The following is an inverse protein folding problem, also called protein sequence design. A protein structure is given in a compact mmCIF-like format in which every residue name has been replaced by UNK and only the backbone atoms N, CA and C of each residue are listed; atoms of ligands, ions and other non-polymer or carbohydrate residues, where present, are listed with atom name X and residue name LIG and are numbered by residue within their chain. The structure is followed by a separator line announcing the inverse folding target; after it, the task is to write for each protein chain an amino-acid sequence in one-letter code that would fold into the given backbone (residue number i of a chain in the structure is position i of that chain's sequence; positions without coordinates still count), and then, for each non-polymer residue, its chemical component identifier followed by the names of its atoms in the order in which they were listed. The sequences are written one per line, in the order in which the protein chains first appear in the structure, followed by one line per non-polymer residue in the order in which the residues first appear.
data_IF_650492602913
#
_entry.id   IF_650492602913
#
_cell.length_a   1.000
_cell.length_b   1.000
_cell.length_c   1.000
_cell.angle_alpha   90.00
_cell.angle_beta   90.00
_cell.angle_gamma   90.00
#
_symmetry.space_group_name_H-M   'P 1'
#
loop_
_entity.id
_entity.type
_entity.pdbx_description
1 polymer ?
#
# COMPACT_ATOMS: atom_id res chain seq x y z
N UNK A 1 20.33 -17.33 1.43
CA UNK A 1 20.10 -16.32 1.02
C UNK A 1 20.80 -15.23 1.85
N UNK A 2 21.53 -14.36 1.11
CA UNK A 2 22.79 -14.09 2.36
C UNK A 2 22.12 -12.81 2.88
N UNK A 3 22.72 -12.35 4.69
CA UNK A 3 22.85 -11.21 5.30
C UNK A 3 22.00 -9.67 4.52
N UNK A 4 22.78 -9.58 3.49
CA UNK A 4 22.82 -8.34 2.71
C UNK A 4 21.63 -8.41 1.63
N UNK A 5 20.91 -9.86 1.75
CA UNK A 5 19.95 -9.77 0.87
C UNK A 5 18.65 -9.86 1.76
N UNK A 6 18.66 -9.83 2.74
CA UNK A 6 17.30 -10.00 3.71
C UNK A 6 17.27 -8.22 4.21
N UNK A 7 18.15 -7.79 4.21
CA UNK A 7 18.53 -6.06 4.34
C UNK A 7 18.11 -5.27 3.46
N UNK A 8 18.56 -5.94 1.86
CA UNK A 8 17.98 -5.30 0.87
C UNK A 8 16.57 -5.59 0.33
N UNK A 9 15.91 -6.36 1.09
CA UNK A 9 14.44 -6.74 1.10
C UNK A 9 13.54 -6.32 2.06
N UNK A 10 13.64 -5.89 3.02
CA UNK A 10 13.37 -5.53 4.10
C UNK A 10 13.69 -4.11 3.54
N UNK A 11 14.52 -3.07 3.14
CA UNK A 11 14.63 -2.02 2.58
C UNK A 11 13.78 -1.67 1.43
N UNK A 12 13.43 -2.51 0.47
CA UNK A 12 12.62 -2.64 -0.48
C UNK A 12 10.87 -2.66 0.06
N UNK A 13 10.49 -3.43 0.85
CA UNK A 13 9.41 -3.48 1.39
C UNK A 13 9.04 -2.44 2.23
N UNK A 14 9.79 -2.02 3.06
CA UNK A 14 9.53 -0.57 3.82
C UNK A 14 9.44 0.80 3.08
N UNK A 15 9.95 0.97 1.42
CA UNK A 15 10.04 1.50 0.75
C UNK A 15 8.65 1.69 -0.07
N UNK A 16 8.22 0.60 -0.24
CA UNK A 16 7.11 0.13 -0.54
C UNK A 16 5.93 0.54 0.28
N UNK A 17 5.79 0.35 0.88
CA UNK A 17 4.99 0.58 2.31
C UNK A 17 4.70 2.19 2.85
N UNK A 18 5.97 2.66 2.72
CA UNK A 18 5.96 3.85 2.52
C UNK A 18 5.20 4.92 1.73
N UNK A 19 5.54 4.45 0.31
CA UNK A 19 4.94 4.86 -1.13
C UNK A 19 3.55 4.69 -0.75
N UNK A 20 3.25 3.40 -0.25
CA UNK A 20 1.52 3.56 0.15
C UNK A 20 0.99 4.19 1.23
N UNK A 21 1.39 4.21 1.94
CA UNK A 21 0.76 5.49 2.84
C UNK A 21 0.58 6.67 2.54
N UNK A 22 2.18 7.33 1.78
CA UNK A 22 2.00 8.65 1.45
C UNK A 22 0.47 8.24 0.40
N UNK A 23 0.65 7.76 -0.46
CA UNK A 23 -0.75 7.91 -1.82
C UNK A 23 -2.10 7.58 -0.85
N UNK A 24 -2.51 6.76 0.04
CA UNK A 24 -3.99 6.42 0.78
C UNK A 24 -3.74 7.71 1.52
N UNK A 25 -3.04 8.60 1.99
CA UNK A 25 -2.80 9.87 2.69
C UNK A 25 -3.75 10.73 1.76
N UNK A 26 -3.42 10.77 0.75
CA UNK A 26 -3.22 11.47 -0.02
C UNK A 26 -5.32 11.49 -0.84
N UNK A 27 -5.31 10.31 -0.99
CA UNK A 27 -6.44 9.91 -1.42
C UNK A 27 -7.61 9.98 -0.70
N UNK A 28 -7.14 9.48 0.36
CA UNK A 28 -8.40 9.97 1.53
C UNK A 28 -8.56 11.65 2.09
N UNK A 29 -7.79 12.34 1.12
CA UNK A 29 -7.84 13.84 1.41
C UNK A 29 -9.76 14.12 1.42
N UNK A 30 -10.39 14.64 2.11
CA UNK A 30 -11.99 14.99 1.50
C UNK A 30 -11.88 16.33 0.50
N UNK A 31 -10.87 16.95 0.31
CA UNK A 31 -10.61 17.87 -1.07
C UNK A 31 -9.67 17.15 -1.93
N UNK A 32 -10.08 15.41 -1.81
CA UNK A 32 -8.96 15.10 -3.15
C UNK A 32 -8.71 16.08 -4.35
N UNK A 33 -7.26 16.54 -5.06
CA UNK A 33 -6.55 16.84 -6.11
C UNK A 33 -6.13 15.89 -6.72
N UNK A 34 -6.36 15.73 -7.47
CA UNK A 34 -5.44 15.22 -8.67
C UNK A 34 -4.10 15.53 -9.04
N UNK A 35 -4.14 16.68 -9.24
CA UNK A 35 -2.73 17.12 -9.76
C UNK A 35 -1.92 16.80 -8.48
N UNK A 36 -2.19 17.60 -7.16
CA UNK A 36 -1.42 17.76 -6.26
C UNK A 36 -0.78 15.64 -5.74
N UNK A 37 -2.18 15.26 -5.59
CA UNK A 37 -1.75 13.72 -6.21
C UNK A 37 -0.21 13.02 -7.11
N UNK A 38 -0.67 13.42 -8.25
CA UNK A 38 0.52 13.41 -8.84
C UNK A 38 1.41 13.69 -8.70
N UNK A 39 1.69 14.84 -8.61
CA UNK A 39 3.34 15.59 -7.49
C UNK A 39 3.53 15.00 -7.01
N UNK A 40 2.68 14.26 -5.65
CA UNK A 40 3.21 13.12 -4.81
C UNK A 40 3.66 12.31 -5.20
N UNK A 41 2.80 11.43 -5.90
CA UNK A 41 3.14 9.92 -6.40
C UNK A 41 4.62 9.94 -7.23
N UNK A 42 4.59 11.06 -8.24
CA UNK A 42 5.96 10.89 -8.58
C UNK A 42 7.31 11.41 -7.66
N UNK A 43 7.07 12.50 -6.73
CA UNK A 43 8.07 12.01 -5.72
C UNK A 43 8.66 10.86 -4.56
N UNK A 44 7.37 9.99 -4.15
CA UNK A 44 7.42 8.62 -3.80
C UNK A 44 7.93 7.99 -4.64
N UNK A 45 7.60 8.00 -6.48
CA UNK A 45 8.05 6.63 -7.08
C UNK A 45 9.74 6.89 -7.37
N UNK A 46 9.73 8.49 -7.14
CA UNK A 46 11.45 8.76 -7.71
C UNK A 46 12.33 8.17 -6.21
N UNK A 47 11.70 8.20 -5.09
CA UNK A 47 12.00 7.92 -4.16
C UNK A 47 12.22 6.52 -3.50
N UNK A 48 11.28 6.00 -4.01
CA UNK A 48 11.23 4.17 -4.22
C UNK A 48 12.29 3.49 -5.28
N UNK A 49 12.67 4.16 -6.41
CA UNK A 49 13.51 3.97 -7.80
C UNK A 49 14.68 4.14 -6.92
N UNK A 50 15.26 4.33 -5.86
CA UNK A 50 16.47 4.61 -5.07
C UNK A 50 17.10 3.90 -4.09
N UNK A 51 16.02 2.58 -4.37
CA UNK A 51 16.39 1.78 -3.32
C UNK A 51 15.86 0.47 -4.89
N UNK A 52 17.06 -0.48 -4.75
CA UNK A 52 17.30 -1.71 -5.55
C UNK A 52 16.20 -2.76 -5.53
N UNK A 53 15.24 -3.12 -6.40
CA UNK A 53 14.12 -3.84 -6.63
C UNK A 53 14.83 -5.13 -6.33
N UNK A 54 14.08 -6.04 -5.56
CA UNK A 54 14.18 -7.55 -5.05
C UNK A 54 13.00 -8.40 -5.03
N UNK A 55 13.34 -9.61 -5.54
CA UNK A 55 12.59 -10.59 -5.85
C UNK A 55 11.38 -10.70 -4.42
N UNK A 56 10.43 -10.61 -4.44
CA UNK A 56 9.25 -10.62 -3.43
C UNK A 56 8.00 -11.99 -3.91
N UNK A 57 7.79 -12.60 -2.52
CA UNK A 57 7.60 -14.06 -2.30
C UNK A 57 6.25 -14.06 -2.09
N UNK A 58 5.89 -13.12 -0.88
CA UNK A 58 4.27 -13.19 -0.08
C UNK A 58 3.19 -12.60 -1.39
N UNK A 59 2.37 -13.00 -1.19
CA UNK A 59 0.60 -12.07 -1.79
C UNK A 59 0.91 -10.50 -1.37
N UNK A 60 1.08 -10.47 -0.07
CA UNK A 60 1.41 -8.70 0.64
C UNK A 60 2.34 -7.81 -0.37
N UNK A 61 3.07 -8.69 -0.43
CA UNK A 61 4.69 -7.96 -0.92
C UNK A 61 4.42 -7.67 -2.31
N UNK A 62 3.85 -8.91 -2.73
CA UNK A 62 3.93 -8.84 -4.73
C UNK A 62 2.38 -7.57 -4.73
N UNK A 63 1.70 -7.70 -3.88
CA UNK A 63 0.70 -6.37 -3.58
C UNK A 63 1.12 -5.08 -3.70
N UNK A 64 1.84 -4.96 -3.08
CA UNK A 64 2.22 -3.35 -2.63
C UNK A 64 3.29 -2.95 -4.13
N UNK A 65 4.24 -3.96 -4.44
CA UNK A 65 4.79 -3.55 -5.88
C UNK A 65 3.45 -3.52 -6.80
N UNK A 66 3.06 -4.48 -6.85
CA UNK A 66 1.61 -3.99 -8.11
C UNK A 66 0.81 -3.04 -8.25
N UNK A 67 0.89 -2.30 -6.67
CA UNK A 67 0.22 -0.91 -6.36
C UNK A 67 0.99 0.04 -6.62
N UNK A 68 2.37 0.26 -6.81
CA UNK A 68 3.40 1.14 -7.08
C UNK A 68 3.48 0.95 -8.60
N UNK A 69 3.34 -0.13 -9.01
CA UNK A 69 3.04 -0.19 -10.85
C UNK A 69 1.74 0.85 -11.15
N UNK A 70 0.68 0.11 -10.26
CA UNK A 70 -0.74 0.64 -10.87
C UNK A 70 -0.78 2.34 -10.49
N UNK A 71 -0.13 2.76 -9.85
CA UNK A 71 0.19 4.42 -9.40
C UNK A 71 0.66 4.58 -9.94
N UNK A 72 2.48 4.18 -10.63
CA UNK A 72 3.08 4.94 -11.63
C UNK A 72 2.46 4.73 -13.08
N UNK A 73 1.49 3.71 -13.51
CA UNK A 73 0.69 4.03 -14.96
C UNK A 73 -0.47 4.73 -14.76
N UNK A 74 -1.22 4.83 -13.72
CA UNK A 74 -2.12 6.09 -13.85
C UNK A 74 -2.20 7.26 -13.63
N UNK A 75 -0.55 7.78 -13.24
CA UNK A 75 -0.05 9.18 -13.71
C UNK A 75 0.67 9.27 -14.77
N UNK A 76 1.28 8.27 -15.65
CA UNK A 76 2.00 8.50 -16.54
C UNK A 76 1.45 8.68 -17.91
N UNK A 77 -0.21 8.02 -17.90
CA UNK A 77 -1.11 8.30 -18.94
C UNK A 77 -2.11 9.02 -18.36
N UNK A 78 -2.21 10.45 -18.57
CA UNK A 78 -3.01 11.52 -18.37
C UNK A 78 -3.61 11.86 -19.33
N UNK A 79 -3.86 11.33 -20.77
CA UNK A 79 -4.19 12.21 -21.60
C UNK A 79 -5.75 10.99 -21.74
N UNK A 80 -7.18 11.07 -22.03
CA UNK A 80 -8.40 10.64 -21.39
C UNK A 80 -8.64 9.74 -20.37
N UNK A 81 -8.26 10.21 -19.04
CA UNK A 81 -8.20 9.62 -17.75
C UNK A 81 -9.89 10.43 -17.25
N UNK A 82 -10.16 9.02 -16.38
CA UNK A 82 -11.32 9.30 -15.91
C UNK A 82 -10.75 9.21 -14.40
N UNK A 83 -10.81 10.65 -13.85
CA UNK A 83 -10.08 10.84 -13.04
C UNK A 83 -10.82 10.22 -11.44
N UNK A 84 -12.14 10.28 -11.56
CA UNK A 84 -12.74 9.68 -10.67
C UNK A 84 -12.62 8.02 -10.15
N UNK A 85 -12.86 7.29 -11.50
CA UNK A 85 -12.90 6.03 -11.57
C UNK A 85 -11.27 6.10 -10.95
N UNK A 86 -10.34 6.72 -11.68
CA UNK A 86 -9.08 6.19 -11.25
C UNK A 86 -8.31 6.40 -9.87
N UNK A 87 -9.44 7.43 -8.95
CA UNK A 87 -9.43 7.48 -8.01
C UNK A 87 -9.90 6.28 -7.35
N UNK A 88 -11.26 6.02 -7.72
CA UNK A 88 -11.94 4.82 -6.67
C UNK A 88 -10.92 3.47 -7.16
N UNK A 89 -10.34 3.07 -8.10
CA UNK A 89 -9.56 2.33 -8.35
C UNK A 89 -8.55 2.28 -7.81
N UNK A 90 -7.51 3.45 -7.36
CA UNK A 90 -6.51 3.43 -6.32
C UNK A 90 -6.80 3.59 -5.32
N UNK A 91 -8.00 3.86 -4.60
CA UNK A 91 -8.57 3.69 -3.35
C UNK A 91 -9.08 2.41 -3.08
N UNK A 92 -9.25 2.09 -3.97
CA UNK A 92 -9.83 0.23 -3.55
C UNK A 92 -8.92 -1.09 -3.57
N UNK A 93 -7.72 -0.72 -4.24
CA UNK A 93 -6.60 -1.32 -4.64
C UNK A 93 -5.76 -1.50 -2.67
N UNK A 94 -5.65 0.09 -2.77
CA UNK A 94 -4.72 0.22 -1.56
C UNK A 94 -5.88 -0.34 0.45
N UNK A 95 -6.91 -0.15 -0.10
CA UNK A 95 -7.99 -0.83 1.05
C UNK A 95 -7.94 -2.39 0.44
N UNK A 96 -7.81 -3.07 -0.20
CA UNK A 96 -7.49 -4.19 -0.38
C UNK A 96 -6.17 -4.66 0.08
N UNK A 97 -5.14 -4.06 -0.11
CA UNK A 97 -3.91 -4.17 0.74
C UNK A 97 -3.69 -4.24 1.95
N UNK A 98 -4.57 -3.13 2.66
CA UNK A 98 -4.46 -2.79 4.17
C UNK A 98 -5.24 -4.13 4.91
N UNK A 99 -6.32 -4.92 3.65
CA UNK A 99 -6.89 -5.79 4.30
C UNK A 99 -5.98 -7.30 4.52
N UNK A 100 -5.21 -7.36 3.50
CA UNK A 100 -4.01 -8.55 3.10
C UNK A 100 -3.19 -8.24 3.90
N UNK A 101 -2.96 -7.40 4.73
CA UNK A 101 -1.97 -6.95 5.58
C UNK A 101 -2.43 -7.50 7.18
N UNK A 102 -3.55 -7.35 7.19
CA UNK A 102 -4.04 -7.72 8.54
C UNK A 102 -4.50 -9.05 8.83
N UNK A 103 -4.92 -10.19 7.40
CA UNK A 103 -5.60 -10.79 7.20
C UNK A 103 -5.26 -12.21 8.10
N UNK A 104 -4.08 -12.44 8.76
CA UNK A 104 -3.68 -13.11 9.84
C UNK A 104 -4.24 -13.02 11.33
N UNK A 105 -4.55 -11.55 11.82
CA UNK A 105 -4.94 -11.13 12.98
C UNK A 105 -6.36 -10.46 12.85
N UNK A 106 -6.86 -10.50 11.77
CA UNK A 106 -8.15 -10.16 11.03
C UNK A 106 -9.48 -11.11 12.17
N UNK A 107 -9.47 -12.06 12.16
CA UNK A 107 -9.83 -13.20 13.04
C UNK A 107 -10.23 -13.30 14.83
N UNK A 108 -9.14 -12.46 15.25
CA UNK A 108 -8.91 -13.07 16.82
C UNK A 108 -9.33 -11.92 17.63
N UNK A 109 -10.28 -10.68 17.27
CA UNK A 109 -10.61 -9.82 18.30
C UNK A 109 -12.24 -10.25 18.50
N UNK A 110 -12.91 -10.55 17.76
CA UNK A 110 -14.48 -10.96 18.17
C UNK A 110 -14.58 -11.75 19.19
N UNK A 111 -14.15 -12.68 19.48
CA UNK A 111 -14.06 -13.40 21.06
C UNK A 111 -13.20 -13.63 21.99
N UNK A 112 -12.49 -12.34 22.43
CA UNK A 112 -12.08 -12.00 23.82
C UNK A 112 -12.44 -11.44 24.28
N UNK A 113 -14.04 -10.70 24.33
CA UNK A 113 -14.86 -10.13 25.22
C UNK A 113 -15.79 -11.05 25.70
N UNK A 114 -15.64 -12.40 26.07
CA UNK A 114 -16.77 -13.30 26.56
C UNK A 114 -15.81 -13.78 27.69
N UNK A 115 -15.41 -13.09 28.68
CA UNK A 115 -15.16 -13.30 29.97
C UNK A 115 -15.66 -13.91 30.65
N UNK A 116 -15.56 -15.53 31.13
CA UNK A 116 -16.21 -16.34 31.98
C UNK A 116 -16.06 -16.08 33.40
N UNK A 117 -17.29 -15.50 33.43
CA UNK A 117 -17.30 -14.99 35.07
C UNK A 117 -17.87 -16.45 35.94
N UNK A 118 -17.01 -16.99 36.71
CA UNK A 118 -17.39 -18.04 36.98
C UNK A 118 -17.47 -17.59 38.91
N UNK A 119 -18.45 -17.82 39.36
CA UNK A 119 -18.49 -16.87 40.58
C UNK A 119 -18.50 -17.97 41.71
N UNK A 120 -17.20 -17.62 42.89
CA UNK A 120 -17.32 -17.92 43.96
C UNK A 120 -17.30 -16.43 45.27
#
# INVERSE_FOLDING_TARGET
MNINDKDARVKYIRALERFLGSCVSALKNENFDFGLFVKRAEKGLKTLKKVDPIRLDSTYTNGLQNYANLVSNSIVNLEGIDIEETHKRLLKEANLLEKEKYRGSYKKEKHKAQGFNDGY
#
